data_IF_395375747075
#
_entry.id   IF_395375747075
#
_cell.length_a   1.000
_cell.length_b   1.000
_cell.length_c   1.000
_cell.angle_alpha   90.00
_cell.angle_beta   90.00
_cell.angle_gamma   90.00
#
_symmetry.space_group_name_H-M   'P 1'
#
loop_
_entity.id
_entity.type
_entity.pdbx_description
1 polymer ?
#
# COMPACT_ATOMS: atom_id res chain seq x y z
N UNK A 1 4.68 -4.85 14.23
CA UNK A 1 4.14 -3.49 14.50
C UNK A 1 4.39 -2.56 13.34
N UNK A 2 4.45 -1.78 12.64
CA UNK A 2 4.91 -0.23 12.05
C UNK A 2 5.55 0.31 13.32
N UNK A 3 6.63 0.60 13.19
CA UNK A 3 7.48 1.48 13.88
C UNK A 3 6.47 3.45 13.70
N UNK A 4 6.65 3.78 15.23
CA UNK A 4 5.92 4.77 14.95
C UNK A 4 6.18 5.63 14.12
N UNK A 5 5.36 7.03 13.84
CA UNK A 5 6.78 8.19 12.43
C UNK A 5 7.23 9.27 13.52
N UNK A 6 6.98 9.68 14.91
CA UNK A 6 7.90 10.06 15.88
C UNK A 6 9.41 9.44 16.21
N UNK A 7 8.90 7.92 16.25
CA UNK A 7 10.28 7.00 16.37
C UNK A 7 11.08 7.23 14.76
N UNK A 8 10.84 7.48 14.36
CA UNK A 8 11.46 6.84 12.27
C UNK A 8 12.18 8.09 12.56
N UNK A 9 11.45 9.94 12.76
CA UNK A 9 12.17 11.29 13.00
C UNK A 9 12.71 11.09 14.22
N UNK A 10 13.20 10.36 15.59
CA UNK A 10 13.89 10.83 16.91
C UNK A 10 15.32 9.76 16.11
N UNK A 11 15.36 8.54 15.52
CA UNK A 11 16.21 7.67 14.35
C UNK A 11 17.04 8.87 13.96
N UNK A 12 16.31 9.43 12.58
CA UNK A 12 17.10 10.27 12.03
C UNK A 12 17.73 11.34 13.03
N UNK A 13 16.92 11.64 13.51
CA UNK A 13 17.70 13.12 14.82
C UNK A 13 18.44 12.93 15.43
N UNK A 14 18.93 11.40 15.95
CA UNK A 14 20.24 10.83 16.65
C UNK A 14 21.06 10.87 15.48
N UNK A 15 20.98 9.99 14.79
CA UNK A 15 21.92 9.68 13.62
C UNK A 15 22.78 10.83 12.95
N UNK A 16 21.83 11.88 11.95
CA UNK A 16 22.33 12.52 11.17
C UNK A 16 22.02 13.86 11.27
N UNK A 17 21.02 14.40 12.12
CA UNK A 17 20.47 15.68 12.22
C UNK A 17 21.58 16.44 12.95
N UNK A 18 22.01 17.87 12.21
CA UNK A 18 23.20 19.18 12.78
C UNK A 18 23.12 18.99 14.09
N UNK A 19 21.82 19.22 14.85
CA UNK A 19 22.04 19.54 16.24
C UNK A 19 21.66 17.82 17.02
N UNK A 20 21.90 16.87 16.50
CA UNK A 20 21.75 15.59 16.70
C UNK A 20 23.23 15.35 17.40
N UNK A 21 23.00 14.37 18.16
CA UNK A 21 24.20 14.20 19.20
C UNK A 21 25.56 12.79 17.76
N UNK A 22 24.69 12.81 16.45
CA UNK A 22 25.92 12.03 15.66
C UNK A 22 25.86 10.62 16.08
N UNK A 23 24.91 10.17 16.90
CA UNK A 23 25.43 8.42 17.43
C UNK A 23 25.87 7.40 16.59
N UNK A 24 26.18 6.16 16.78
CA UNK A 24 26.55 5.05 15.92
C UNK A 24 25.17 4.60 16.12
N UNK A 25 25.18 3.71 14.89
CA UNK A 25 24.14 2.82 14.48
C UNK A 25 23.16 1.84 15.79
N UNK A 26 24.17 1.54 16.20
CA UNK A 26 24.30 0.88 17.56
C UNK A 26 23.32 1.09 18.69
N UNK A 27 23.73 2.43 18.95
CA UNK A 27 23.72 3.22 20.16
C UNK A 27 21.95 4.00 19.90
N UNK A 28 21.67 3.88 18.53
CA UNK A 28 20.32 5.21 17.79
C UNK A 28 19.74 3.63 18.33
N UNK A 29 19.52 2.29 17.45
CA UNK A 29 19.27 1.33 18.08
C UNK A 29 19.29 0.61 19.21
N UNK A 30 19.78 1.22 20.56
CA UNK A 30 19.50 1.05 22.11
C UNK A 30 18.82 1.76 22.45
N UNK A 31 18.78 3.18 21.95
CA UNK A 31 17.70 4.25 22.66
C UNK A 31 16.93 4.37 21.81
N UNK A 32 16.24 3.85 20.84
CA UNK A 32 14.87 3.58 20.33
C UNK A 32 14.22 2.48 20.80
N UNK A 33 15.23 1.18 21.42
CA UNK A 33 14.65 0.09 21.57
C UNK A 33 14.13 -0.80 20.04
N UNK A 34 14.63 -0.24 18.99
CA UNK A 34 14.25 -1.38 17.75
C UNK A 34 15.98 -2.03 17.39
N UNK A 35 15.76 -2.74 16.13
CA UNK A 35 17.10 -3.49 15.71
C UNK A 35 17.83 -2.54 14.94
N UNK A 36 19.12 -3.13 14.68
CA UNK A 36 20.09 -2.32 14.05
C UNK A 36 19.63 -2.08 12.33
N UNK A 37 19.15 -3.19 11.87
CA UNK A 37 18.51 -3.19 10.69
C UNK A 37 17.05 -2.14 10.48
N UNK A 38 16.55 -1.63 11.42
CA UNK A 38 15.48 -0.68 11.43
C UNK A 38 15.64 0.55 11.22
N UNK A 39 17.31 0.99 11.87
CA UNK A 39 17.55 1.96 12.15
C UNK A 39 18.12 1.99 10.72
N UNK A 40 18.73 1.23 9.83
CA UNK A 40 19.95 1.49 8.63
C UNK A 40 18.78 1.43 7.71
N UNK A 41 17.80 0.54 7.76
CA UNK A 41 16.11 0.67 6.42
C UNK A 41 15.51 2.33 6.33
N UNK A 42 15.40 3.06 7.82
CA UNK A 42 15.02 4.62 7.73
C UNK A 42 16.35 5.01 7.44
N UNK A 43 17.21 5.00 7.75
CA UNK A 43 18.31 5.89 7.59
C UNK A 43 18.28 6.22 5.66
N UNK A 44 18.62 4.48 5.26
CA UNK A 44 18.72 4.48 3.91
C UNK A 44 17.37 5.04 2.96
N UNK A 45 16.16 4.64 3.29
CA UNK A 45 14.69 5.50 3.00
C UNK A 45 15.20 7.24 2.89
N UNK A 46 15.54 7.61 3.94
CA UNK A 46 15.50 9.33 4.47
C UNK A 46 16.61 9.33 3.10
N UNK A 47 17.49 8.57 2.34
CA UNK A 47 18.42 9.32 1.64
C UNK A 47 18.16 9.19 0.10
N UNK A 48 17.17 8.57 -0.06
CA UNK A 48 16.05 7.67 -1.25
C UNK A 48 15.46 8.77 -1.47
N UNK A 49 14.48 9.00 -0.60
CA UNK A 49 13.08 9.57 -0.75
C UNK A 49 13.00 11.03 0.19
N UNK A 50 13.95 11.31 1.06
CA UNK A 50 13.76 12.42 2.54
C UNK A 50 12.30 12.35 2.96
N UNK A 51 11.38 10.88 2.90
CA UNK A 51 10.32 10.80 3.44
C UNK A 51 10.60 9.66 4.55
N UNK A 52 10.04 9.73 5.53
CA UNK A 52 10.09 8.69 6.39
C UNK A 52 8.42 8.21 6.72
N UNK A 53 7.22 8.32 6.08
CA UNK A 53 6.21 8.23 5.89
C UNK A 53 6.18 6.87 5.75
N UNK A 54 5.06 5.88 6.05
CA UNK A 54 4.55 4.75 5.39
C UNK A 54 4.73 4.83 4.16
N UNK A 55 5.35 4.02 3.45
CA UNK A 55 4.93 3.82 1.55
C UNK A 55 3.73 2.79 1.82
N UNK A 56 2.18 3.96 1.01
CA UNK A 56 1.06 3.20 0.90
C UNK A 56 1.44 1.98 0.58
N UNK A 57 0.61 1.22 1.31
CA UNK A 57 0.80 -0.60 1.42
C UNK A 57 0.29 -1.08 -0.06
N UNK A 58 1.14 -1.46 -0.80
CA UNK A 58 0.45 -2.42 -2.51
C UNK A 58 -0.89 -3.36 -2.07
N UNK A 59 -1.67 -2.63 -2.52
CA UNK A 59 -2.83 -4.05 -2.48
C UNK A 59 -2.76 -4.81 -3.89
N UNK A 60 -3.26 -5.65 -4.15
CA UNK A 60 -3.32 -6.37 -5.16
C UNK A 60 -4.33 -5.04 -6.14
N UNK A 61 -3.37 -4.86 -7.28
CA UNK A 61 -4.63 -3.97 -8.22
C UNK A 61 -5.99 -4.54 -8.44
N UNK A 62 -7.16 -3.78 -8.34
CA UNK A 62 -8.54 -4.33 -8.93
C UNK A 62 -8.19 -4.75 -10.51
N UNK A 63 -8.66 -5.97 -10.53
CA UNK A 63 -9.00 -6.46 -12.04
C UNK A 63 -10.24 -5.94 -12.74
N UNK A 64 -10.90 -5.58 -12.25
CA UNK A 64 -12.26 -4.93 -12.31
C UNK A 64 -12.07 -3.46 -12.43
N UNK A 65 -12.32 -2.43 -13.48
CA UNK A 65 -12.53 -0.81 -13.67
C UNK A 65 -13.63 -0.32 -12.78
N UNK A 66 -13.86 1.02 -12.53
CA UNK A 66 -14.85 1.65 -11.62
C UNK A 66 -16.19 1.14 -13.25
N UNK A 67 -15.51 1.32 -14.14
CA UNK A 67 -16.89 1.44 -15.33
C UNK A 67 -17.17 0.11 -16.00
N UNK A 68 -16.19 -0.57 -15.42
CA UNK A 68 -16.55 -2.22 -15.45
C UNK A 68 -18.01 -2.51 -14.24
N UNK A 69 -17.24 -2.57 -12.94
CA UNK A 69 -17.91 -2.40 -11.94
C UNK A 69 -19.98 -1.76 -12.20
N UNK A 70 -19.47 -0.95 -12.65
CA UNK A 70 -20.85 0.11 -12.89
C UNK A 70 -21.58 -0.77 -13.96
N UNK A 71 -21.00 -1.38 -14.95
CA UNK A 71 -22.04 -2.83 -16.11
C UNK A 71 -22.31 -3.29 -15.79
N UNK A 72 -21.67 -4.37 -15.00
CA UNK A 72 -22.27 -5.02 -14.14
C UNK A 72 -23.03 -5.01 -13.10
N UNK A 73 -23.11 -3.54 -12.10
CA UNK A 73 -24.23 -3.77 -11.21
C UNK A 73 -25.27 -3.14 -12.39
N UNK A 74 -25.38 -2.65 -13.31
CA UNK A 74 -26.37 -2.29 -14.01
C UNK A 74 -27.17 -3.13 -14.70
N UNK A 75 -26.70 -4.36 -15.16
CA UNK A 75 -27.27 -5.44 -15.66
C UNK A 75 -27.99 -5.60 -14.80
N UNK A 76 -26.88 -6.59 -13.42
CA UNK A 76 -27.96 -7.25 -12.36
C UNK A 76 -29.39 -6.47 -12.25
N UNK A 77 -29.45 -4.85 -12.34
CA UNK A 77 -30.54 -4.33 -11.51
C UNK A 77 -31.45 -4.90 -12.71
N UNK A 78 -31.14 -4.27 -14.03
CA UNK A 78 -31.67 -4.67 -15.12
C UNK A 78 -32.37 -5.69 -15.22
N UNK A 79 -31.96 -6.74 -15.21
CA UNK A 79 -32.48 -8.36 -15.11
C UNK A 79 -32.45 -9.04 -13.68
N UNK A 80 -33.16 -8.75 -12.90
CA UNK A 80 -33.31 -9.57 -11.43
C UNK A 80 -33.09 -10.93 -11.42
N UNK A 81 -33.43 -12.03 -12.56
CA UNK A 81 -33.24 -13.28 -12.46
C UNK A 81 -32.04 -13.46 -13.36
N UNK A 82 -30.45 -12.54 -13.32
CA UNK A 82 -29.69 -13.12 -13.89
C UNK A 82 -28.47 -14.09 -12.96
N UNK A 83 -28.11 -15.05 -13.41
CA UNK A 83 -27.39 -15.49 -12.74
C UNK A 83 -25.70 -14.87 -12.88
N UNK A 84 -24.94 -15.10 -11.76
CA UNK A 84 -23.68 -14.27 -12.15
C UNK A 84 -23.07 -14.89 -13.26
N UNK A 85 -23.00 -16.14 -13.04
CA UNK A 85 -22.10 -16.95 -14.06
C UNK A 85 -22.65 -16.49 -15.77
N UNK A 86 -23.69 -15.96 -16.22
CA UNK A 86 -24.37 -15.02 -17.41
C UNK A 86 -23.96 -14.14 -17.50
N UNK A 87 -23.47 -13.23 -16.28
CA UNK A 87 -23.20 -11.68 -16.29
C UNK A 87 -21.78 -11.40 -17.17
N UNK A 88 -20.70 -12.01 -17.07
CA UNK A 88 -19.45 -11.84 -17.92
C UNK A 88 -19.86 -12.37 -19.08
N UNK A 89 -20.31 -13.37 -20.05
CA UNK A 89 -20.93 -13.50 -21.31
C UNK A 89 -22.32 -12.89 -21.92
N UNK A 90 -22.97 -12.18 -20.76
CA UNK A 90 -23.85 -10.68 -21.24
C UNK A 90 -22.97 -10.02 -21.66
N UNK A 91 -21.88 -9.60 -20.76
CA UNK A 91 -20.62 -8.60 -20.83
C UNK A 91 -20.26 -8.29 -22.21
N UNK A 92 -19.62 -9.77 -22.16
CA UNK A 92 -18.75 -10.06 -23.74
C UNK A 92 -19.29 -9.74 -24.76
N UNK A 93 -20.77 -10.04 -24.97
CA UNK A 93 -21.74 -9.76 -26.12
C UNK A 93 -21.90 -8.18 -26.41
N UNK A 94 -21.79 -7.30 -25.45
CA UNK A 94 -21.57 -6.15 -25.21
C UNK A 94 -20.48 -5.27 -25.54
N UNK A 95 -19.09 -5.99 -25.85
CA UNK A 95 -17.84 -5.59 -26.20
C UNK A 95 -16.91 -5.44 -24.90
N UNK A 96 -17.47 -6.04 -23.11
CA UNK A 96 -16.95 -5.57 -22.14
C UNK A 96 -16.45 -6.94 -21.79
N UNK A 97 -14.79 -6.90 -21.78
CA UNK A 97 -14.55 -8.02 -21.70
C UNK A 97 -13.71 -8.28 -19.55
N UNK A 98 -14.83 -9.04 -19.27
CA UNK A 98 -14.87 -9.15 -17.26
C UNK A 98 -14.36 -10.66 -16.84
N UNK A 99 -13.49 -10.80 -16.19
CA UNK A 99 -13.14 -12.58 -16.29
C UNK A 99 -14.39 -13.01 -15.01
N UNK A 100 -14.92 -14.53 -15.61
CA UNK A 100 -15.73 -15.04 -14.55
C UNK A 100 -15.33 -14.98 -13.06
N UNK A 101 -14.84 -14.88 -12.65
CA UNK A 101 -13.81 -15.32 -11.32
C UNK A 101 -14.21 -14.07 -10.33
N UNK A 102 -14.83 -13.58 -11.09
CA UNK A 102 -14.84 -11.88 -10.60
C UNK A 102 -16.57 -11.23 -10.81
N UNK A 103 -17.25 -12.00 -10.88
CA UNK A 103 -18.95 -11.29 -11.06
C UNK A 103 -19.39 -12.64 -10.36
#
# INVERSE_FOLDING_TARGET
MPLPIHTRYKIMFLSRHPKGLQLSHLDVARAVHCSISTVKYWLNRWTQSKDLTDSTRSSRPRATTEKQDQRITSLAKEQSFVIAQDIPNQLKRRGVVVSERMV
#
